data_IF_607321431905
#
_entry.id   IF_607321431905
#
_cell.length_a   1.000
_cell.length_b   1.000
_cell.length_c   1.000
_cell.angle_alpha   90.00
_cell.angle_beta   90.00
_cell.angle_gamma   90.00
#
_symmetry.space_group_name_H-M   'P 1'
#
loop_
_entity.id
_entity.type
_entity.pdbx_description
1 polymer ?
#
# COMPACT_ATOMS: atom_id res chain seq x y z
N UNK A 1 -23.32 22.40 -16.78
CA UNK A 1 -22.76 22.69 -15.36
C UNK A 1 -21.26 22.48 -14.97
N UNK A 2 -20.31 22.30 -15.52
CA UNK A 2 -18.72 22.51 -15.37
C UNK A 2 -18.46 22.96 -13.82
N UNK A 3 -19.09 22.43 -12.27
CA UNK A 3 -18.38 22.85 -11.24
C UNK A 3 -17.31 22.95 -11.58
N UNK A 4 -16.58 24.18 -11.29
CA UNK A 4 -14.76 24.66 -10.83
C UNK A 4 -15.18 23.34 -9.48
N UNK A 5 -13.79 22.55 -9.59
CA UNK A 5 -13.59 22.09 -7.97
C UNK A 5 -13.24 22.96 -7.40
N UNK A 6 -13.48 23.34 -6.65
CA UNK A 6 -12.90 24.53 -5.27
C UNK A 6 -11.74 24.47 -5.23
N UNK A 7 -10.88 25.83 -4.93
CA UNK A 7 -9.30 25.78 -4.92
C UNK A 7 -8.86 25.70 -3.35
N UNK A 8 -10.13 25.22 -2.46
CA UNK A 8 -9.46 25.29 -0.74
C UNK A 8 -9.19 23.71 -0.68
N UNK A 9 -8.16 23.27 -0.79
CA UNK A 9 -7.87 21.90 0.14
C UNK A 9 -7.86 21.94 1.44
N UNK A 10 -8.39 20.50 2.03
CA UNK A 10 -8.27 20.87 3.48
C UNK A 10 -7.15 20.15 3.80
N UNK A 11 -6.86 20.99 4.61
CA UNK A 11 -5.62 20.18 5.63
C UNK A 11 -5.90 19.52 6.20
N UNK A 12 -4.82 18.36 5.94
CA UNK A 12 -4.64 16.39 7.00
C UNK A 12 -4.16 16.77 7.69
N UNK A 13 -4.64 17.21 8.97
CA UNK A 13 -4.35 17.12 10.70
C UNK A 13 -4.66 15.67 11.35
N UNK A 14 -4.46 15.67 12.55
CA UNK A 14 -4.67 14.38 13.30
C UNK A 14 -6.09 14.43 13.38
N UNK A 15 -6.47 15.70 13.81
CA UNK A 15 -8.35 15.67 14.51
C UNK A 15 -9.14 15.60 13.04
N UNK A 16 -8.67 16.15 12.00
CA UNK A 16 -9.41 15.52 10.76
C UNK A 16 -9.23 14.48 10.18
N UNK A 17 -8.19 13.41 10.63
CA UNK A 17 -8.34 12.14 10.48
C UNK A 17 -9.02 11.45 11.46
N UNK A 18 -8.87 11.83 12.78
CA UNK A 18 -9.70 11.15 13.88
C UNK A 18 -11.75 11.38 13.62
N UNK A 19 -12.03 12.31 13.02
CA UNK A 19 -13.03 13.03 12.34
C UNK A 19 -13.47 12.41 11.25
N UNK A 20 -12.36 11.14 10.49
CA UNK A 20 -12.79 10.21 9.69
C UNK A 20 -12.17 9.17 9.77
N UNK A 21 -12.46 8.08 11.23
CA UNK A 21 -11.56 7.23 11.11
C UNK A 21 -11.61 5.74 10.04
N UNK A 22 -10.69 5.09 10.08
CA UNK A 22 -10.35 3.72 8.94
C UNK A 22 -11.44 3.00 9.81
N UNK A 23 -12.34 2.00 8.82
CA UNK A 23 -12.45 1.03 9.02
C UNK A 23 -12.39 -0.05 10.00
N UNK A 24 -12.77 -0.28 11.26
CA UNK A 24 -12.35 -1.78 12.33
C UNK A 24 -12.82 -2.76 11.73
N UNK A 25 -12.27 -3.61 11.58
CA UNK A 25 -12.11 -4.90 10.93
C UNK A 25 -12.83 -5.87 11.88
N UNK A 26 -14.44 -6.80 11.59
CA UNK A 26 -14.50 -7.01 12.68
C UNK A 26 -14.35 -8.79 12.99
N UNK A 27 -13.17 -9.06 12.36
CA UNK A 27 -12.26 -10.12 12.75
C UNK A 27 -11.61 -10.66 11.69
N UNK A 28 -10.60 -11.37 11.52
CA UNK A 28 -9.19 -11.55 10.88
C UNK A 28 -9.63 -12.61 9.70
N UNK A 29 -10.62 -12.39 9.23
CA UNK A 29 -11.41 -13.11 7.52
C UNK A 29 -11.79 -12.12 7.20
N UNK A 30 -11.88 -10.89 7.42
CA UNK A 30 -12.67 -9.56 7.26
C UNK A 30 -11.60 -8.46 6.98
N UNK A 31 -10.09 -8.89 6.75
CA UNK A 31 -9.19 -8.19 6.77
C UNK A 31 -8.28 -8.23 4.96
N UNK A 32 -9.10 -8.79 4.60
CA UNK A 32 -9.16 -8.82 3.05
C UNK A 32 -7.57 -9.58 2.55
N UNK A 33 -7.75 -9.55 1.09
CA UNK A 33 -6.75 -10.35 1.09
C UNK A 33 -5.88 -9.30 0.00
N UNK A 34 -5.01 -9.12 -0.04
CA UNK A 34 -3.96 -7.97 -0.80
C UNK A 34 -2.79 -9.30 -1.64
N UNK A 35 -2.89 -8.40 -2.97
CA UNK A 35 -2.07 -8.80 -4.19
C UNK A 35 -1.21 -7.82 -4.44
N UNK A 36 0.18 -8.02 -4.30
CA UNK A 36 1.68 -6.82 -4.53
C UNK A 36 1.53 -7.55 -5.62
N UNK A 37 1.83 -7.13 -7.14
CA UNK A 37 2.12 -7.31 -8.75
C UNK A 37 3.57 -6.44 -8.82
N UNK A 38 4.75 -7.22 -9.07
CA UNK A 38 6.00 -6.61 -9.22
C UNK A 38 6.90 -7.01 -9.12
N UNK A 39 8.28 -6.34 -9.17
CA UNK A 39 9.65 -6.62 -8.82
C UNK A 39 10.21 -6.93 -10.19
N UNK A 40 11.55 -6.67 -9.73
CA UNK A 40 12.34 -7.40 -10.84
C UNK A 40 13.75 -8.25 -10.49
N UNK A 41 14.52 -8.68 -10.97
CA UNK A 41 15.65 -9.62 -10.53
C UNK A 41 16.12 -8.49 -9.85
N UNK A 42 17.03 -7.40 -10.26
CA UNK A 42 17.27 -6.27 -9.37
C UNK A 42 17.03 -5.33 -8.24
N UNK A 43 15.15 -5.41 -8.39
CA UNK A 43 14.33 -4.27 -7.96
C UNK A 43 13.20 -5.47 -6.72
N UNK A 44 13.43 -6.07 -6.27
CA UNK A 44 12.45 -7.52 -5.46
C UNK A 44 12.09 -6.73 -4.63
N UNK A 45 13.42 -5.63 -3.62
CA UNK A 45 13.05 -5.22 -2.35
C UNK A 45 11.84 -4.32 -2.64
N UNK A 46 11.00 -3.66 -3.30
CA UNK A 46 9.83 -2.82 -3.83
C UNK A 46 8.80 -3.44 -3.09
N UNK A 47 8.38 -4.78 -3.73
CA UNK A 47 7.37 -6.06 -3.40
C UNK A 47 7.24 -6.17 -2.37
N UNK A 48 9.11 -6.63 -1.62
CA UNK A 48 8.94 -6.54 -0.43
C UNK A 48 8.64 -5.46 0.79
N UNK A 49 8.70 -3.94 0.58
CA UNK A 49 8.42 -2.88 1.31
C UNK A 49 7.34 -2.57 1.43
N UNK A 50 6.30 -2.21 -0.32
CA UNK A 50 5.33 -2.53 0.03
C UNK A 50 4.21 -3.01 0.51
N UNK A 51 4.54 -4.77 0.59
CA UNK A 51 3.79 -5.85 0.99
C UNK A 51 3.69 -5.82 2.86
N UNK A 52 4.96 -5.22 3.34
CA UNK A 52 4.91 -5.57 4.59
C UNK A 52 4.47 -4.17 5.19
N UNK A 53 4.30 -2.93 4.17
CA UNK A 53 3.43 -2.26 4.81
C UNK A 53 1.64 -1.98 4.68
N UNK A 54 1.67 -2.87 3.48
CA UNK A 54 0.36 -3.53 4.11
C UNK A 54 -0.33 -4.03 4.87
N UNK A 55 0.71 -4.85 5.73
CA UNK A 55 0.28 -5.97 6.83
C UNK A 55 0.38 -5.01 7.32
N UNK A 56 1.65 -3.84 7.75
CA UNK A 56 1.47 -2.95 9.29
C UNK A 56 0.46 -1.79 9.45
N UNK A 57 -0.45 -1.80 7.96
CA UNK A 57 -1.66 -1.09 8.34
C UNK A 57 -2.90 -1.92 8.35
N UNK A 58 -2.84 -3.46 8.69
CA UNK A 58 -3.52 -4.54 9.14
C UNK A 58 -4.08 -5.15 7.84
N UNK A 59 -3.83 -4.95 6.45
CA UNK A 59 -4.37 -6.18 5.68
C UNK A 59 -4.51 -7.87 6.18
N UNK A 60 -5.51 -8.89 5.92
CA UNK A 60 -5.08 -9.84 6.14
C UNK A 60 -4.38 -11.07 6.16
N UNK A 61 -4.47 -10.85 4.78
CA UNK A 61 -4.09 -12.35 3.80
C UNK A 61 -2.99 -11.39 2.85
N UNK A 62 -1.77 -11.52 3.04
CA UNK A 62 -0.53 -10.75 2.14
C UNK A 62 -0.36 -11.72 1.03
N UNK A 63 -0.27 -11.38 -0.65
CA UNK A 63 -0.01 -12.37 -1.71
C UNK A 63 1.46 -11.84 -2.17
N UNK A 64 2.29 -11.55 -2.59
CA UNK A 64 3.37 -11.33 -3.62
C UNK A 64 3.92 -12.07 -4.48
N UNK A 65 3.52 -11.40 -6.11
CA UNK A 65 3.68 -11.66 -7.12
C UNK A 65 4.61 -11.01 -7.79
N UNK A 66 5.94 -11.67 -7.93
CA UNK A 66 6.85 -11.00 -9.05
C UNK A 66 7.97 -12.28 -9.24
N UNK A 67 8.96 -11.48 -10.02
CA UNK A 67 9.61 -12.40 -10.91
C UNK A 67 9.92 -13.89 -10.53
N UNK A 68 9.88 -15.06 -11.15
CA UNK A 68 10.18 -16.31 -10.76
C UNK A 68 11.46 -16.67 -9.51
N UNK A 69 12.48 -16.32 -10.58
CA UNK A 69 13.66 -15.98 -9.95
C UNK A 69 14.16 -15.65 -8.14
N UNK A 70 13.00 -14.53 -7.91
CA UNK A 70 13.21 -13.88 -6.43
C UNK A 70 11.84 -14.38 -5.74
N UNK A 71 10.99 -14.83 -6.14
CA UNK A 71 9.56 -15.38 -5.45
C UNK A 71 10.18 -15.88 -4.25
N UNK A 72 11.02 -16.89 -3.82
CA UNK A 72 11.36 -17.82 -3.06
C UNK A 72 12.11 -16.49 -1.76
N UNK A 73 13.15 -15.78 -2.42
CA UNK A 73 13.92 -14.96 -1.45
C UNK A 73 12.58 -14.13 -1.01
N UNK A 74 11.50 -13.86 -1.76
CA UNK A 74 10.25 -12.59 -1.01
C UNK A 74 9.90 -13.78 -0.02
N UNK A 75 9.44 -14.64 0.10
CA UNK A 75 8.74 -15.57 0.92
C UNK A 75 9.79 -15.98 1.87
N UNK A 76 11.20 -15.91 1.68
CA UNK A 76 12.26 -16.03 3.34
C UNK A 76 12.63 -14.93 3.61
N UNK A 77 11.89 -13.49 3.52
CA UNK A 77 12.10 -12.45 4.12
C UNK A 77 10.63 -11.98 4.55
N UNK A 78 9.21 -12.55 3.53
CA UNK A 78 8.58 -11.96 4.57
C UNK A 78 7.73 -13.48 4.62
N UNK A 79 7.66 -13.99 5.97
CA UNK A 79 6.99 -14.95 6.18
C UNK A 79 5.84 -14.95 6.34
N UNK A 80 5.28 -14.58 6.55
CA UNK A 80 3.56 -14.31 6.61
C UNK A 80 3.10 -13.86 5.50
N UNK A 81 3.65 -14.10 4.05
CA UNK A 81 3.41 -13.81 2.63
C UNK A 81 3.01 -15.27 2.18
N UNK A 82 2.49 -15.13 1.42
CA UNK A 82 2.65 -15.82 -0.05
C UNK A 82 2.98 -15.34 -1.01
N UNK A 83 4.12 -15.67 -1.43
CA UNK A 83 5.15 -15.89 -2.27
C UNK A 83 4.54 -16.62 -3.28
N UNK A 84 4.51 -15.80 -4.82
CA UNK A 84 4.49 -16.59 -6.34
C UNK A 84 5.15 -15.74 -7.42
N UNK A 85 5.94 -16.78 -8.19
CA UNK A 85 6.91 -16.80 -9.05
C UNK A 85 5.63 -16.59 -10.24
N UNK A 86 6.26 -15.66 -11.03
CA UNK A 86 5.65 -15.07 -11.97
C UNK A 86 6.95 -15.18 -13.92
N UNK A 87 6.22 -15.43 -14.56
CA UNK A 87 6.87 -15.72 -15.65
C UNK A 87 8.12 -13.96 -15.70
N UNK A 88 8.97 -14.54 -16.35
CA UNK A 88 10.14 -12.95 -16.41
C UNK A 88 10.71 -12.89 -17.88
N UNK A 89 10.96 -11.91 -18.28
CA UNK A 89 11.61 -11.62 -19.80
C UNK A 89 13.34 -11.87 -19.55
N UNK A 90 14.00 -11.86 -20.12
CA UNK A 90 15.24 -12.37 -20.43
C UNK A 90 16.24 -11.39 -19.62
N UNK A 91 16.22 -10.21 -18.86
CA UNK A 91 16.23 -9.31 -18.46
C UNK A 91 15.62 -8.89 -17.11
N UNK A 92 14.60 -9.82 -16.21
CA UNK A 92 14.32 -10.41 -14.82
C UNK A 92 13.46 -9.83 -15.05
N UNK A 93 12.78 -8.87 -15.78
CA UNK A 93 11.66 -7.93 -15.30
C UNK A 93 10.10 -8.62 -15.34
N UNK A 94 9.07 -8.57 -14.62
CA UNK A 94 8.13 -9.80 -14.85
C UNK A 94 7.79 -9.20 -16.23
N UNK A 95 6.61 -10.39 -16.83
CA UNK A 95 6.20 -10.48 -18.14
C UNK A 95 5.47 -10.20 -18.22
N UNK A 96 4.82 -9.85 -19.27
CA UNK A 96 3.45 -9.50 -20.17
C UNK A 96 2.80 -10.54 -19.98
N UNK A 97 2.57 -11.67 -20.04
CA UNK A 97 1.87 -12.90 -19.83
C UNK A 97 1.83 -13.33 -18.56
N UNK A 98 2.37 -13.01 -17.42
CA UNK A 98 2.29 -13.41 -16.30
C UNK A 98 0.93 -12.76 -15.77
N UNK A 99 -0.05 -11.80 -16.18
CA UNK A 99 -1.43 -11.70 -15.95
C UNK A 99 -1.98 -12.83 -16.24
N UNK A 100 -1.50 -14.10 -16.93
CA UNK A 100 -2.69 -14.90 -17.28
C UNK A 100 -2.15 -16.19 -16.12
N UNK A 101 -1.81 -16.27 -15.47
CA UNK A 101 -1.01 -16.68 -13.82
C UNK A 101 -2.19 -16.40 -12.91
N UNK A 102 -2.06 -15.02 -13.17
CA UNK A 102 -2.59 -14.55 -11.83
C UNK A 102 -4.39 -14.14 -11.92
N UNK A 103 -5.10 -14.76 -12.49
CA UNK A 103 -6.59 -14.46 -12.64
C UNK A 103 -7.15 -14.90 -11.21
N UNK A 104 -7.00 -15.97 -10.64
CA UNK A 104 -7.43 -16.51 -9.39
C UNK A 104 -6.90 -15.61 -8.16
N UNK A 105 -5.59 -15.27 -8.26
CA UNK A 105 -5.34 -14.43 -7.07
C UNK A 105 -5.61 -12.69 -7.25
N UNK A 106 -5.68 -12.07 -8.55
CA UNK A 106 -6.59 -11.14 -8.34
C UNK A 106 -8.28 -12.01 -8.11
N UNK A 107 -9.19 -12.68 -8.51
CA UNK A 107 -10.12 -12.78 -8.19
C UNK A 107 -10.58 -12.85 -6.76
N UNK A 108 -9.26 -13.26 -6.08
CA UNK A 108 -9.52 -13.67 -4.45
C UNK A 108 -8.99 -11.86 -3.53
N UNK A 109 -8.52 -11.09 -4.74
CA UNK A 109 -8.21 -10.02 -3.91
C UNK A 109 -8.78 -9.04 -3.73
N UNK A 110 -8.84 -8.13 -2.47
CA UNK A 110 -9.81 -7.12 -2.10
C UNK A 110 -9.52 -5.81 -2.46
N UNK A 111 -7.75 -5.92 -2.64
CA UNK A 111 -7.26 -4.69 -3.12
C UNK A 111 -6.15 -4.99 -4.17
N UNK A 112 -5.77 -4.82 -4.82
CA UNK A 112 -3.99 -5.02 -5.56
C UNK A 112 -3.21 -3.69 -6.10
N UNK A 113 -2.26 -4.07 -5.82
CA UNK A 113 -0.96 -3.15 -6.03
C UNK A 113 -0.32 -3.43 -6.91
N UNK A 114 0.19 -2.57 -8.30
CA UNK A 114 1.31 -2.85 -9.49
C UNK A 114 1.97 -1.88 -9.71
N UNK A 115 3.29 -1.97 -9.75
CA UNK A 115 4.12 -1.68 -10.06
C UNK A 115 5.68 -1.01 -9.64
N UNK A 116 5.65 -1.41 -8.34
CA UNK A 116 6.77 -1.56 -7.45
C UNK A 116 7.65 -1.84 -7.66
N UNK A 117 9.07 -2.22 -8.06
CA UNK A 117 10.12 -2.58 -8.77
C UNK A 117 9.92 -3.45 -10.08
N UNK A 118 8.88 -2.71 -11.18
CA UNK A 118 8.76 -2.98 -12.42
C UNK A 118 9.44 -2.50 -12.72
N UNK A 119 10.26 -2.97 -14.36
CA UNK A 119 11.27 -2.07 -15.06
C UNK A 119 10.44 -2.62 -16.72
N UNK A 120 10.92 -1.44 -17.72
CA UNK A 120 10.44 -1.19 -18.47
C UNK A 120 9.33 -0.48 -19.36
N UNK A 121 9.07 0.39 -19.83
CA UNK A 121 7.53 0.90 -19.75
C UNK A 121 6.55 0.15 -20.61
N UNK A 122 6.98 -0.27 -21.69
CA UNK A 122 6.15 -1.16 -23.03
C UNK A 122 5.44 -2.36 -22.20
N UNK A 123 6.29 -3.16 -21.13
CA UNK A 123 6.13 -4.34 -20.71
C UNK A 123 5.54 -3.81 -19.70
N UNK A 124 5.53 -3.26 -18.84
CA UNK A 124 4.69 -2.69 -17.52
C UNK A 124 3.02 -2.04 -18.47
N UNK A 125 3.19 -1.65 -19.35
CA UNK A 125 1.99 -0.79 -19.86
C UNK A 125 0.87 -2.13 -20.36
N UNK A 126 1.63 -2.98 -20.50
CA UNK A 126 0.83 -4.07 -21.42
C UNK A 126 0.62 -4.83 -19.90
N UNK A 127 1.35 -5.54 -19.43
CA UNK A 127 1.05 -5.85 -18.16
C UNK A 127 -0.39 -5.37 -17.13
N UNK A 128 0.06 -4.19 -17.42
CA UNK A 128 -1.39 -3.38 -16.53
C UNK A 128 -2.50 -3.28 -17.23
N UNK A 129 -2.82 -3.43 -18.30
CA UNK A 129 -3.91 -3.57 -19.38
C UNK A 129 -4.41 -4.57 -19.34
N UNK A 130 -3.65 -5.60 -19.44
CA UNK A 130 -4.06 -7.20 -19.35
C UNK A 130 -4.89 -7.03 -17.71
N UNK A 131 -4.05 -7.14 -16.23
CA UNK A 131 -4.53 -7.52 -15.10
C UNK A 131 -6.00 -6.06 -15.05
N UNK A 132 -5.51 -4.98 -14.91
CA UNK A 132 -6.96 -4.37 -15.24
C UNK A 132 -8.19 -4.78 -15.94
N UNK A 133 -7.79 -5.85 -17.11
CA UNK A 133 -9.13 -6.52 -17.51
C UNK A 133 -9.62 -7.62 -17.14
N UNK A 134 -8.63 -8.18 -15.92
CA UNK A 134 -8.71 -9.56 -14.68
C UNK A 134 -9.02 -8.60 -13.50
N UNK A 135 -8.96 -7.52 -12.91
CA UNK A 135 -9.24 -7.69 -11.34
C UNK A 135 -11.00 -7.74 -11.42
N UNK A 136 -11.28 -8.46 -10.46
CA UNK A 136 -12.33 -8.78 -9.78
C UNK A 136 -13.62 -7.24 -9.55
N UNK A 137 -14.66 -7.09 -9.72
CA UNK A 137 -15.81 -5.66 -10.30
C UNK A 137 -15.82 -5.18 -8.34
N UNK A 138 -15.26 -5.86 -7.51
CA UNK A 138 -15.47 -4.90 -5.90
C UNK A 138 -13.73 -4.76 -6.05
N UNK A 139 -12.53 -5.25 -6.74
CA UNK A 139 -11.26 -5.18 -6.14
C UNK A 139 -10.87 -4.27 -6.01
N UNK A 140 -9.96 -3.04 -5.12
CA UNK A 140 -9.36 -2.20 -5.19
C UNK A 140 -8.13 -1.97 -6.31
N UNK A 141 -7.86 -1.07 -6.86
CA UNK A 141 -6.29 -0.86 -7.71
C UNK A 141 -5.60 0.18 -6.71
N UNK A 142 -4.34 -0.23 -6.67
CA UNK A 142 -3.37 1.17 -6.88
C UNK A 142 -2.22 0.90 -7.90
N UNK A 143 -1.86 1.79 -8.35
CA UNK A 143 -0.76 1.57 -9.72
C UNK A 143 0.38 2.67 -8.78
N UNK A 144 1.64 2.05 -8.84
CA UNK A 144 2.55 2.91 -8.69
C UNK A 144 3.51 2.97 -9.61
N UNK A 145 4.89 3.68 -9.76
CA UNK A 145 6.20 3.67 -10.57
C UNK A 145 6.11 3.24 -12.35
N UNK A 146 6.59 2.10 -12.47
CA UNK A 146 6.57 2.07 -13.70
C UNK A 146 5.13 1.55 -14.21
N UNK A 147 4.03 1.33 -13.71
CA UNK A 147 2.77 1.15 -14.01
C UNK A 147 2.02 2.24 -14.25
N UNK A 148 2.82 3.72 -13.63
CA UNK A 148 2.56 4.90 -14.48
C UNK A 148 2.82 5.75 -15.57
N UNK A 149 3.70 4.86 -15.75
CA UNK A 149 4.46 5.65 -17.21
C UNK A 149 3.88 5.26 -18.46
N UNK A 150 3.30 6.35 -19.51
CA UNK A 150 2.44 6.02 -20.23
C UNK A 150 1.36 5.64 -20.49
N UNK A 151 1.01 5.36 -18.80
CA UNK A 151 -0.48 5.08 -18.59
C UNK A 151 -1.58 5.86 -19.73
N UNK A 152 -2.59 5.52 -20.04
CA UNK A 152 -3.30 6.42 -20.81
C UNK A 152 -5.05 6.13 -19.72
N UNK A 153 -5.91 7.51 -19.65
CA UNK A 153 -7.26 7.19 -19.29
C UNK A 153 -8.35 5.92 -19.73
N UNK A 154 -7.87 5.77 -21.27
CA UNK A 154 -9.09 4.68 -21.38
C UNK A 154 -8.58 3.83 -20.80
N UNK A 155 -7.22 3.20 -20.58
CA UNK A 155 -6.51 1.88 -20.09
C UNK A 155 -7.13 1.58 -18.84
N UNK A 156 -7.37 2.50 -17.99
CA UNK A 156 -8.24 2.15 -16.62
C UNK A 156 -9.92 2.16 -16.03
N UNK A 157 -10.44 3.05 -17.37
CA UNK A 157 -11.66 3.86 -17.15
C UNK A 157 -12.95 3.06 -16.56
N UNK A 158 -12.67 1.37 -16.92
CA UNK A 158 -13.32 0.23 -16.18
C UNK A 158 -13.28 0.06 -14.71
N UNK A 159 -11.70 1.28 -13.76
CA UNK A 159 -11.50 0.68 -12.50
C UNK A 159 -11.12 2.28 -11.99
N UNK A 160 -11.87 3.12 -13.22
CA UNK A 160 -11.67 4.80 -12.56
C UNK A 160 -12.07 5.12 -10.86
N UNK A 161 -13.10 4.68 -10.27
CA UNK A 161 -13.86 5.06 -9.11
C UNK A 161 -13.19 4.31 -7.91
N UNK A 162 -12.55 3.01 -8.57
CA UNK A 162 -11.54 2.21 -6.76
C UNK A 162 -10.36 2.21 -7.74
N UNK A 163 -9.79 2.63 -8.44
CA UNK A 163 -8.48 3.17 -8.37
C UNK A 163 -8.11 4.17 -7.30
N UNK A 164 -6.62 3.87 -7.31
CA UNK A 164 -5.71 5.11 -6.44
C UNK A 164 -4.58 5.03 -7.63
N UNK A 165 -3.59 6.33 -8.16
CA UNK A 165 -2.66 6.57 -8.57
C UNK A 165 -1.39 7.02 -6.95
N UNK A 166 -0.35 6.72 -7.66
CA UNK A 166 0.98 7.06 -6.27
C UNK A 166 1.76 7.97 -6.68
N UNK A 167 1.84 8.58 -8.13
CA UNK A 167 3.09 8.96 -8.92
C UNK A 167 3.97 9.77 -8.26
N UNK A 168 5.88 9.58 -8.29
CA UNK A 168 6.38 10.57 -8.13
C UNK A 168 6.31 11.93 -8.98
N UNK A 169 7.06 12.93 -9.09
CA UNK A 169 6.51 14.05 -9.87
C UNK A 169 6.97 14.21 -11.70
N UNK A 170 7.96 13.07 -11.25
CA UNK A 170 8.48 12.57 -12.93
C UNK A 170 7.24 11.64 -13.77
N UNK A 171 6.66 10.71 -12.86
CA UNK A 171 5.55 10.10 -13.37
C UNK A 171 4.25 10.85 -13.19
N UNK A 172 4.01 12.16 -12.72
CA UNK A 172 2.82 12.78 -12.62
C UNK A 172 2.94 13.90 -13.94
N UNK A 173 4.38 14.53 -14.04
CA UNK A 173 4.46 14.77 -15.23
C UNK A 173 3.95 14.17 -16.64
N UNK A 174 4.55 13.16 -16.45
CA UNK A 174 4.21 12.16 -17.57
C UNK A 174 2.63 11.72 -17.58
N UNK A 175 1.83 11.45 -16.62
CA UNK A 175 0.26 11.40 -16.59
C UNK A 175 -0.18 12.56 -17.57
N UNK A 176 0.43 13.91 -17.18
CA UNK A 176 0.11 15.28 -17.65
C UNK A 176 0.66 15.13 -18.88
N UNK A 177 1.39 14.66 -19.54
CA UNK A 177 1.99 14.78 -20.94
C UNK A 177 3.09 16.02 -21.29
N UNK A 178 3.15 16.53 -19.74
CA UNK A 178 3.92 18.14 -19.55
C UNK A 178 6.00 17.22 -19.18
N UNK A 179 6.20 18.15 -19.39
CA UNK A 179 8.13 18.48 -19.00
C UNK A 179 7.92 18.29 -17.19
N UNK A 180 8.81 17.79 -16.45
CA UNK A 180 8.69 17.38 -14.69
C UNK A 180 8.88 19.02 -14.12
N UNK A 181 9.98 19.79 -15.21
CA UNK A 181 9.95 21.74 -14.86
C UNK A 181 9.30 22.09 -15.13
N UNK A 182 8.27 21.68 -15.99
CA UNK A 182 7.14 22.78 -16.38
C UNK A 182 5.77 22.67 -15.48
N UNK A 183 5.61 21.04 -14.78
CA UNK A 183 5.31 20.74 -13.90
C UNK A 183 4.45 22.07 -12.61
N UNK A 184 3.17 22.71 -12.76
CA UNK A 184 2.63 24.02 -11.63
C UNK A 184 2.82 23.44 -10.09
N UNK A 185 1.44 23.75 -9.41
CA UNK A 185 1.60 23.66 -8.09
C UNK A 185 1.11 21.88 -8.36
N UNK A 186 1.78 21.33 -7.08
CA UNK A 186 1.46 20.00 -7.00
C UNK A 186 0.01 19.46 -6.68
N UNK A 187 -0.40 20.37 -5.69
CA UNK A 187 -1.69 19.84 -5.50
C UNK A 187 -3.00 20.23 -6.93
N UNK A 188 -2.62 21.23 -7.90
CA UNK A 188 -3.41 21.36 -8.97
C UNK A 188 -3.06 20.18 -9.86
N UNK A 189 -2.21 19.60 -9.94
CA UNK A 189 -1.43 18.49 -10.37
C UNK A 189 -2.13 17.42 -10.21
N UNK A 190 -2.53 17.17 -9.39
CA UNK A 190 -2.90 16.08 -8.58
C UNK A 190 -4.44 15.90 -8.91
N UNK A 191 -5.38 17.30 -8.60
CA UNK A 191 -6.25 17.62 -9.27
C UNK A 191 -6.96 17.34 -10.12
N UNK A 192 -5.89 17.47 -11.63
CA UNK A 192 -6.05 17.57 -12.94
C UNK A 192 -5.88 15.60 -13.08
N UNK A 193 -4.78 15.04 -12.70
CA UNK A 193 -4.29 13.97 -12.95
C UNK A 193 -5.94 13.25 -12.13
N UNK A 194 -6.24 13.29 -11.34
CA UNK A 194 -7.39 12.68 -10.54
C UNK A 194 -8.66 12.76 -11.75
N UNK A 195 -8.92 14.45 -11.98
CA UNK A 195 -9.84 14.57 -12.83
C UNK A 195 -9.97 13.75 -14.16
N UNK A 196 -8.69 13.94 -14.52
CA UNK A 196 -8.41 13.21 -16.25
C UNK A 196 -8.72 11.71 -16.00
N UNK A 197 -8.34 10.90 -15.33
CA UNK A 197 -8.46 9.78 -14.53
C UNK A 197 -9.27 9.03 -14.22
N UNK A 198 -10.19 10.21 -13.19
CA UNK A 198 -11.65 9.49 -12.70
C UNK A 198 -11.69 9.28 -11.76
N UNK A 199 -10.37 8.98 -10.95
CA UNK A 199 -9.79 8.54 -9.66
C UNK A 199 -9.37 9.73 -8.86
N UNK A 200 -8.84 8.69 -7.64
CA UNK A 200 -7.33 9.52 -6.62
C UNK A 200 -5.83 9.48 -6.73
N UNK A 201 -5.82 10.15 -6.49
CA UNK A 201 -4.51 10.63 -6.78
C UNK A 201 -3.45 10.76 -5.53
N UNK A 202 -2.23 10.37 -4.77
CA UNK A 202 -1.27 10.77 -3.81
C UNK A 202 -0.53 11.23 -4.40
N UNK A 203 -0.19 12.47 -4.45
CA UNK A 203 1.05 12.93 -4.90
C UNK A 203 1.54 14.14 -3.59
N UNK A 204 2.95 13.59 -3.19
CA UNK A 204 4.13 14.09 -2.26
C UNK A 204 3.19 15.58 -1.36
N UNK A 205 2.52 14.28 -0.76
CA UNK A 205 1.61 14.75 0.23
C UNK A 205 0.47 15.47 0.12
N UNK A 206 0.11 15.98 -1.29
CA UNK A 206 -1.28 16.30 -2.04
C UNK A 206 -1.76 14.89 -1.77
N UNK A 207 -3.01 14.80 -1.82
CA UNK A 207 -4.41 14.14 -2.12
C UNK A 207 -5.24 14.81 -2.81
N UNK A 208 -5.93 13.86 -3.96
CA UNK A 208 -6.74 14.41 -4.97
C UNK A 208 -8.01 13.15 -5.16
N UNK A 209 -9.09 13.48 -5.01
CA UNK A 209 -9.89 12.43 -5.57
C UNK A 209 -10.74 13.47 -6.87
N UNK A 210 -11.58 12.71 -7.76
CA UNK A 210 -12.31 13.14 -8.53
C UNK A 210 -13.53 13.83 -8.37
N UNK A 211 -13.78 13.01 -7.18
CA UNK A 211 -15.57 12.90 -6.63
C UNK A 211 -15.47 14.33 -5.53
N UNK A 212 -14.33 14.35 -4.56
CA UNK A 212 -14.25 14.37 -3.25
C UNK A 212 -13.73 15.90 -3.02
N UNK A 213 -12.72 16.66 -4.47
CA UNK A 213 -11.65 17.37 -3.95
C UNK A 213 -10.83 16.97 -3.26
N UNK A 214 -9.95 18.10 -3.10
CA UNK A 214 -8.15 18.03 -2.40
C UNK A 214 -8.02 17.89 -1.07
N UNK A 215 -7.02 17.86 -0.62
CA UNK A 215 -6.36 17.33 0.99
C UNK A 215 -5.27 17.87 0.57
N UNK A 216 -4.50 17.92 1.60
CA UNK A 216 -2.77 18.43 1.77
C UNK A 216 -2.56 18.13 3.18
N UNK A 217 -1.54 17.36 3.02
CA UNK A 217 -0.50 17.44 4.12
C UNK A 217 0.60 18.58 4.40
N UNK A 218 0.52 18.96 5.30
CA UNK A 218 1.74 19.98 5.11
C UNK A 218 3.21 19.28 6.15
N UNK A 219 2.83 18.17 6.79
CA UNK A 219 3.98 17.57 7.41
C UNK A 219 4.38 16.84 6.53
N UNK A 220 3.66 16.28 5.03
CA UNK A 220 4.73 15.42 4.36
C UNK A 220 5.63 16.15 3.24
N UNK A 221 5.82 17.35 3.35
CA UNK A 221 6.37 18.09 2.85
C UNK A 221 7.87 18.52 2.99
N UNK A 222 8.51 18.11 4.36
CA UNK A 222 9.39 18.27 5.19
C UNK A 222 10.85 17.19 4.54
N UNK A 223 10.08 15.81 3.49
CA UNK A 223 10.78 14.74 3.63
C UNK A 223 11.81 14.87 2.78
N UNK A 224 13.03 14.02 2.73
CA UNK A 224 13.77 13.67 1.99
C UNK A 224 13.52 12.55 1.10
N UNK A 225 12.94 12.31 -0.09
CA UNK A 225 12.79 11.38 -1.00
C UNK A 225 14.05 10.68 -1.00
N UNK A 226 13.51 9.25 -0.23
CA UNK A 226 14.39 7.90 -0.25
C UNK A 226 13.77 6.28 -0.91
N UNK A 227 14.66 6.04 -1.50
CA UNK A 227 14.52 4.93 -2.46
C UNK A 227 13.98 3.93 -1.45
N UNK A 228 12.76 3.00 -1.96
CA UNK A 228 11.90 2.68 -1.14
C UNK A 228 10.56 3.39 -0.72
N UNK A 229 10.61 4.29 -0.15
CA UNK A 229 9.41 5.15 0.66
C UNK A 229 8.29 5.34 -0.66
N UNK A 230 8.38 5.46 -1.68
CA UNK A 230 7.24 5.40 -2.45
C UNK A 230 6.12 3.79 -2.45
N UNK A 231 7.18 2.70 -2.54
CA UNK A 231 6.44 1.66 -2.33
C UNK A 231 6.03 1.59 -1.25
N UNK A 232 6.55 1.93 0.15
CA UNK A 232 6.28 1.76 1.33
C UNK A 232 4.85 2.70 1.17
N UNK A 233 4.83 3.81 0.70
CA UNK A 233 3.29 4.69 0.85
C UNK A 233 2.12 3.77 0.01
N UNK A 234 2.48 3.42 -1.58
CA UNK A 234 1.45 2.68 -2.18
C UNK A 234 1.06 1.35 -1.68
N UNK A 235 2.02 0.74 -0.86
CA UNK A 235 1.92 -0.31 0.36
C UNK A 235 0.81 -0.26 1.53
N UNK A 236 1.08 0.90 2.27
CA UNK A 236 0.12 1.67 2.73
C UNK A 236 -1.05 1.55 2.68
N UNK A 237 -1.42 1.90 1.31
CA UNK A 237 -2.64 2.80 0.62
C UNK A 237 -3.62 1.41 0.25
N UNK A 238 -2.71 0.78 -0.43
CA UNK A 238 -3.29 -0.97 -0.81
C UNK A 238 -4.62 -1.75 0.62
N UNK A 239 -2.99 -1.76 1.71
CA UNK A 239 -3.50 -2.52 2.86
C UNK A 239 -4.53 -1.38 3.56
N UNK A 240 -5.16 -0.17 3.50
CA UNK A 240 -6.01 0.68 3.87
C UNK A 240 -7.72 -0.12 2.93
N UNK A 241 -7.04 0.00 2.13
CA UNK A 241 -8.18 -0.27 0.87
C UNK A 241 -8.66 -1.46 1.59
N UNK A 242 -7.76 -2.51 1.23
CA UNK A 242 -8.09 -3.86 1.70
C UNK A 242 -8.63 -4.33 2.74
N UNK A 243 -8.42 -3.20 4.01
CA UNK A 243 -9.51 -2.85 5.14
C UNK A 243 -10.73 -2.24 4.76
N UNK A 244 -11.00 -2.09 3.86
CA UNK A 244 -12.60 -1.43 3.33
C UNK A 244 -12.49 0.03 3.15
N UNK A 245 -11.40 0.77 3.50
CA UNK A 245 -11.80 2.61 3.07
C UNK A 245 -11.57 2.74 2.05
N UNK A 246 -12.23 3.85 1.66
CA UNK A 246 -12.34 4.18 0.46
C UNK A 246 -11.19 4.77 -0.11
N UNK A 247 -10.87 5.15 -1.63
CA UNK A 247 -9.54 5.44 -2.27
C UNK A 247 -9.38 6.67 -1.53
N UNK A 248 -10.40 7.94 -1.48
CA UNK A 248 -9.57 9.05 -0.93
C UNK A 248 -9.46 9.12 0.63
N UNK A 249 -9.91 8.02 1.22
CA UNK A 249 -9.51 7.84 2.85
C UNK A 249 -8.52 7.48 3.18
N UNK A 250 -8.32 5.86 2.80
CA UNK A 250 -6.54 5.24 2.20
C UNK A 250 -5.61 6.63 1.51
N UNK A 251 -5.64 7.07 0.67
CA UNK A 251 -4.77 7.74 0.29
C UNK A 251 -4.29 9.47 1.33
N UNK A 252 -5.15 9.65 1.76
CA UNK A 252 -5.38 10.72 2.50
C UNK A 252 -4.53 10.03 4.24
N UNK A 253 -4.94 8.93 4.77
CA UNK A 253 -4.53 8.58 5.80
C UNK A 253 -2.98 7.48 5.54
N UNK A 254 -3.18 6.72 4.76
CA UNK A 254 -1.58 6.43 3.99
C UNK A 254 -0.43 7.25 4.17
N UNK A 255 -1.09 8.54 3.26
CA UNK A 255 0.04 9.76 3.74
C UNK A 255 0.47 10.57 4.25
N UNK A 256 -0.66 10.27 5.53
CA UNK A 256 -0.33 11.20 6.49
C UNK A 256 0.54 9.95 7.71
N UNK A 257 0.13 8.92 7.51
CA UNK A 257 0.87 8.11 8.77
C UNK A 257 2.54 7.92 7.95
N UNK A 258 2.42 7.66 6.61
CA UNK A 258 4.05 8.24 6.11
C UNK A 258 4.52 9.42 6.32
N UNK A 259 3.76 10.22 6.29
CA UNK A 259 4.01 11.37 7.20
C UNK A 259 4.92 11.29 7.96
N UNK A 260 3.83 11.38 9.43
CA UNK A 260 4.30 11.15 10.90
C UNK A 260 5.55 9.97 10.94
N UNK A 261 5.95 8.59 10.21
CA UNK A 261 7.06 7.81 10.51
C UNK A 261 7.72 8.93 9.89
N UNK A 262 8.14 9.68 8.92
CA UNK A 262 9.56 10.32 8.55
C UNK A 262 9.67 11.47 9.37
N UNK A 263 8.62 11.96 9.84
CA UNK A 263 9.09 12.64 11.11
C UNK A 263 9.32 12.45 12.43
N UNK A 264 8.86 11.10 12.78
CA UNK A 264 9.57 10.26 14.03
C UNK A 264 11.40 9.70 13.75
N UNK A 265 10.96 9.23 12.73
CA UNK A 265 12.62 8.96 12.44
C UNK A 265 13.64 10.00 11.91
N UNK A 266 12.98 11.06 11.43
CA UNK A 266 13.89 12.01 11.17
C UNK A 266 14.34 13.14 12.34
N UNK A 267 13.22 12.91 13.60
CA UNK A 267 13.85 12.87 14.87
C UNK A 267 14.80 12.09 16.01
N UNK A 268 14.71 11.07 15.61
CA UNK A 268 15.28 10.30 16.18
C UNK A 268 16.82 9.64 15.40
N UNK A 269 16.48 9.43 14.11
CA UNK A 269 17.91 9.29 13.51
C UNK A 269 18.68 10.30 13.01
N UNK A 270 17.65 11.15 12.84
CA UNK A 270 18.53 12.56 11.57
C UNK A 270 17.52 13.23 9.92
N UNK A 271 17.45 14.23 9.67
CA UNK A 271 16.72 14.29 8.34
C UNK A 271 17.45 13.44 7.38
N UNK A 272 18.24 12.78 7.71
CA UNK A 272 19.40 11.95 6.00
C UNK A 272 19.65 10.80 7.09
N UNK A 273 19.42 9.44 6.47
CA UNK A 273 20.20 8.46 7.18
C UNK A 273 19.61 6.98 7.35
N UNK A 274 17.98 7.35 7.88
CA UNK A 274 16.78 5.98 8.46
C UNK A 274 17.09 5.51 6.65
N UNK A 275 15.99 4.52 6.47
CA UNK A 275 15.86 3.36 5.50
C UNK A 275 14.00 3.41 5.25
N UNK A 276 14.06 3.26 3.95
CA UNK A 276 12.46 2.84 4.06
C UNK A 276 12.13 1.97 4.60
N UNK A 277 12.48 0.55 4.86
CA UNK A 277 12.13 -0.29 6.08
C UNK A 277 12.28 0.01 7.69
N UNK A 278 12.69 1.18 7.84
CA UNK A 278 12.70 1.69 9.01
C UNK A 278 11.37 2.42 9.68
N UNK A 279 10.32 2.77 8.57
CA UNK A 279 9.30 3.24 7.83
C UNK A 279 8.23 2.48 8.51
N UNK A 280 8.26 1.33 8.43
CA UNK A 280 7.19 0.17 8.36
C UNK A 280 6.84 -0.22 10.12
N UNK A 281 8.24 0.16 10.49
CA UNK A 281 7.94 -0.07 12.26
C UNK A 281 7.43 1.18 12.91
N UNK A 282 7.39 2.42 12.55
CA UNK A 282 6.75 3.61 12.88
C UNK A 282 4.88 3.42 12.63
N UNK A 283 4.46 2.68 11.82
CA UNK A 283 3.02 2.85 11.28
C UNK A 283 1.87 1.84 12.11
N UNK A 284 2.28 1.13 12.88
CA UNK A 284 1.09 0.74 13.88
C UNK A 284 1.09 1.75 15.24
N UNK A 285 2.54 2.07 15.47
CA UNK A 285 2.63 3.20 16.81
C UNK A 285 1.58 4.07 16.05
N UNK A 286 2.05 4.98 15.15
CA UNK A 286 1.24 5.82 14.69
C UNK A 286 -0.84 5.68 14.69
N UNK A 287 -1.14 4.70 14.20
CA UNK A 287 -2.15 4.55 13.56
C UNK A 287 -2.74 4.17 15.39
N UNK A 288 -2.24 3.72 16.43
CA UNK A 288 -2.44 3.42 17.57
C UNK A 288 -3.09 4.84 18.09
N UNK A 289 -1.76 5.60 17.83
CA UNK A 289 -2.13 7.39 18.62
C UNK A 289 -3.55 7.98 17.96
N UNK A 290 -3.38 7.82 16.65
CA UNK A 290 -4.71 8.51 15.54
C UNK A 290 -5.79 7.99 15.57
N UNK A 291 -6.11 6.42 16.31
CA UNK A 291 -7.23 5.48 16.63
C UNK A 291 -7.75 5.25 17.85
N UNK A 292 -6.58 5.41 19.09
CA UNK A 292 -6.70 5.86 20.98
C UNK A 292 -8.13 6.66 21.27
N UNK A 293 -8.75 7.23 20.20
CA UNK A 293 -9.85 7.82 20.84
C UNK A 293 -11.51 6.73 20.77
N UNK A 294 -11.56 6.23 19.76
CA UNK A 294 -12.40 5.41 19.81
C UNK A 294 -12.63 3.93 20.91
N UNK A 295 -13.36 4.79 21.99
CA UNK A 295 -14.26 4.09 22.85
C UNK A 295 -13.05 2.79 23.34
N UNK A 296 -13.26 2.74 24.53
CA UNK A 296 -11.98 1.91 25.58
C UNK A 296 -13.07 0.24 25.35
N UNK A 297 -13.12 -0.64 24.62
CA UNK A 297 -13.82 -1.97 24.31
C UNK A 297 -12.73 -2.43 25.48
N UNK A 298 -13.42 -2.32 26.94
CA UNK A 298 -12.87 -3.55 28.09
C UNK A 298 -11.64 -4.15 27.62
N UNK A 299 -10.47 -3.72 27.59
CA UNK A 299 -9.51 -4.61 27.62
C UNK A 299 -8.38 -4.53 28.96
N UNK A 300 -9.07 -3.24 30.07
CA UNK A 300 -8.64 -4.06 31.19
C UNK A 300 -8.55 -4.47 32.33
N UNK A 301 -9.35 -5.66 31.30
CA UNK A 301 -9.14 -7.29 32.24
C UNK A 301 -8.00 -8.02 31.46
N UNK A 302 -7.29 -8.05 30.15
CA UNK A 302 -6.67 -9.14 29.69
C UNK A 302 -5.02 -8.78 30.05
N UNK A 303 -5.00 -7.30 30.19
CA UNK A 303 -3.10 -7.26 30.49
C UNK A 303 -2.44 -7.36 32.13
N UNK A 304 -3.92 -7.00 32.73
CA UNK A 304 -3.68 -7.23 34.46
C UNK A 304 -3.80 -8.47 34.67
N UNK A 305 -4.44 -9.72 33.83
CA UNK A 305 -4.17 -11.01 33.79
C UNK A 305 -2.50 -11.29 33.58
N UNK A 306 -2.30 -11.27 32.48
CA UNK A 306 -0.87 -11.38 32.21
C UNK A 306 0.43 -11.07 33.09
N UNK A 307 -0.22 -9.68 33.82
CA UNK A 307 0.99 -9.29 34.79
C UNK A 307 0.97 -9.95 35.99
N UNK A 308 -0.25 -10.37 36.70
CA UNK A 308 -0.25 -11.63 37.50
C UNK A 308 -0.29 -12.84 37.41
N UNK A 309 -0.40 -13.24 36.41
CA UNK A 309 0.13 -14.79 35.81
C UNK A 309 1.71 -14.89 36.02
N UNK A 310 2.45 -14.14 35.86
CA UNK A 310 4.28 -14.14 35.67
C UNK A 310 4.59 -14.53 34.37
N UNK A 311 5.52 -14.46 34.08
CA UNK A 311 6.17 -15.67 32.99
C UNK A 311 6.11 -17.13 33.41
N UNK A 312 6.05 -18.28 32.57
CA UNK A 312 6.07 -19.30 32.77
C UNK A 312 7.46 -19.59 32.79
N UNK A 313 7.85 -20.46 34.15
CA UNK A 313 9.05 -21.05 33.90
C UNK A 313 9.77 -21.62 33.03
N UNK A 314 10.23 -21.92 32.51
CA UNK A 314 10.92 -22.50 31.28
C UNK A 314 11.75 -23.97 31.66
N UNK A 315 11.60 -24.70 33.15
CA UNK A 315 12.50 -25.54 33.46
C UNK A 315 11.14 -26.63 33.72
N UNK A 316 11.36 -27.13 32.58
CA UNK A 316 10.54 -28.85 32.07
C UNK A 316 10.85 -29.45 30.73
N UNK A 317 12.13 -29.32 30.03
CA UNK A 317 11.65 -30.29 29.04
C UNK A 317 12.41 -31.83 29.67
N UNK A 318 11.24 -31.82 30.10
CA UNK A 318 11.53 -33.49 30.83
C UNK A 318 10.63 -34.17 30.12
N UNK A 319 11.05 -35.51 29.39
CA UNK A 319 10.57 -36.66 28.25
C UNK A 319 9.48 -37.04 29.53
N UNK A 320 8.56 -37.02 28.12
CA UNK A 320 7.43 -38.14 28.31
C UNK A 320 7.38 -38.37 27.01
N UNK A 321 6.83 -39.66 27.12
CA UNK A 321 6.30 -41.13 25.86
C UNK A 321 5.35 -41.21 25.27
N UNK A 322 4.78 -40.92 23.68
CA UNK A 322 3.90 -41.20 23.38
C UNK A 322 2.81 -40.28 22.73
N UNK A 323 2.49 -40.21 21.41
CA UNK A 323 1.30 -40.19 20.72
C UNK A 323 0.88 -38.52 20.62
N UNK A 324 0.81 -38.45 19.62
CA UNK A 324 -0.05 -37.41 18.50
C UNK A 324 -0.96 -36.49 18.80
N UNK A 325 -0.44 -35.26 18.71
CA UNK A 325 -1.63 -34.18 18.17
C UNK A 325 -1.33 -33.83 16.68
N UNK A 326 -1.33 -33.75 15.23
CA UNK A 326 -1.50 -33.05 14.52
C UNK A 326 -2.78 -33.83 13.78
N UNK A 327 -3.66 -32.37 13.37
CA UNK A 327 -4.80 -32.59 12.68
C UNK A 327 -5.44 -31.03 12.99
N UNK A 328 -5.53 -30.22 12.02
CA UNK A 328 -6.84 -29.63 11.52
C UNK A 328 -5.94 -28.18 10.49
N UNK A 329 -5.62 -28.00 9.79
CA UNK A 329 -5.84 -27.10 8.42
C UNK A 329 -6.03 -27.72 7.25
N UNK A 330 -7.18 -27.62 7.08
CA UNK A 330 -7.07 -27.79 5.53
C UNK A 330 -8.73 -27.48 5.36
N UNK A 331 -9.29 -26.91 4.40
CA UNK A 331 -10.61 -26.15 4.01
C UNK A 331 -10.54 -24.78 4.19
#
# INVERSE_FOLDING_TARGET
>A
MSGSIGSERRVLTPAALRGWPLPVPDNEKTLGRVLIVGGSRGTPGAVLLAGVAALRVGAGVLQLAGPASVATALGIHVPEAQAFGLPETATGAVARDAADGLADLLAGARAVLIGPGLFGVEGSQSLVTRLVERVGPATMLVLDAYALRGLRPASVAAVAGRLVLTPNTGEAAALLDVAEEAMGDLGEAAGEIASRFGTTVALHGHVAAAERGGWVDESANNRVGMSGSGDVLAGLVTGLLARGATTAQAACWGTHVHASAGDRLSARIGRLGFLAREILDEVPPILTDLGARLSPRSSAGAVDRYRAAGPPAWDAIGRVRGGWWWRAVAL
#
